data_IF_318020649398
#
_entry.id   IF_318020649398
#
_cell.length_a   1.000
_cell.length_b   1.000
_cell.length_c   1.000
_cell.angle_alpha   90.00
_cell.angle_beta   90.00
_cell.angle_gamma   90.00
#
_symmetry.space_group_name_H-M   'P 1'
#
loop_
_entity.id
_entity.type
_entity.pdbx_description
1 polymer ?
#
# COMPACT_ATOMS: atom_id res chain seq x y z
N UNK A 1 -3.75 46.44 -76.44
CA UNK A 1 -3.66 44.77 -76.23
C UNK A 1 -2.37 44.83 -75.53
N UNK A 2 -1.49 44.95 -74.05
CA UNK A 2 -2.95 44.56 -73.21
C UNK A 2 -1.97 44.71 -71.72
N UNK A 3 -2.19 45.61 -70.67
CA UNK A 3 -2.04 44.88 -69.07
C UNK A 3 -0.61 45.74 -68.66
N UNK A 4 -0.21 46.40 -68.12
CA UNK A 4 0.82 46.20 -66.74
C UNK A 4 -0.35 46.04 -65.48
N UNK A 5 0.17 44.88 -64.80
CA UNK A 5 0.92 45.82 -63.26
C UNK A 5 2.00 44.91 -62.58
N UNK A 6 2.34 45.16 -62.05
CA UNK A 6 2.37 44.89 -60.17
C UNK A 6 4.16 44.20 -59.74
N UNK A 7 4.68 44.73 -58.38
CA UNK A 7 4.87 44.29 -57.75
C UNK A 7 6.39 42.82 -57.73
N UNK A 8 7.51 43.41 -57.69
CA UNK A 8 7.91 42.34 -56.72
C UNK A 8 8.27 42.46 -55.43
N UNK A 9 7.65 42.47 -54.47
CA UNK A 9 7.47 42.56 -52.86
C UNK A 9 7.97 41.10 -52.04
N UNK A 10 9.09 41.11 -52.20
CA UNK A 10 10.09 39.62 -51.87
C UNK A 10 10.42 40.31 -50.65
N UNK A 11 9.33 40.46 -49.62
CA UNK A 11 9.48 40.06 -47.84
C UNK A 11 8.93 39.95 -47.59
N UNK A 12 8.02 38.50 -47.58
CA UNK A 12 7.12 37.15 -46.87
C UNK A 12 8.08 36.37 -46.21
N UNK A 13 8.80 36.56 -45.43
CA UNK A 13 9.64 35.79 -44.44
C UNK A 13 8.79 35.04 -43.49
N UNK A 14 8.01 34.28 -43.76
CA UNK A 14 7.03 33.78 -42.93
C UNK A 14 7.23 33.60 -41.17
N UNK A 15 7.07 33.98 -40.07
CA UNK A 15 7.28 33.57 -38.90
C UNK A 15 6.75 32.23 -38.46
N UNK A 16 6.99 30.83 -38.88
CA UNK A 16 6.24 29.76 -38.55
C UNK A 16 7.06 28.75 -38.42
N UNK A 17 8.09 29.36 -36.97
CA UNK A 17 8.88 27.97 -36.53
C UNK A 17 9.09 28.37 -35.38
N UNK A 18 8.21 28.42 -34.62
CA UNK A 18 8.18 28.09 -33.19
C UNK A 18 6.85 28.02 -32.49
N UNK A 19 6.22 26.95 -33.01
CA UNK A 19 5.33 25.59 -32.31
C UNK A 19 5.60 24.52 -31.99
N UNK A 20 7.01 24.44 -31.65
CA UNK A 20 6.95 22.65 -31.74
C UNK A 20 8.06 22.67 -30.09
N UNK A 21 8.16 23.86 -29.61
CA UNK A 21 8.82 23.19 -28.26
C UNK A 21 7.41 23.14 -27.39
N UNK A 22 6.41 23.90 -26.74
CA UNK A 22 5.65 23.63 -26.06
C UNK A 22 4.29 22.55 -25.85
N UNK A 23 4.47 21.58 -26.98
CA UNK A 23 4.02 20.42 -26.99
C UNK A 23 4.69 19.28 -26.68
N UNK A 24 5.78 19.25 -26.20
CA UNK A 24 6.78 18.38 -25.49
C UNK A 24 6.86 18.03 -24.09
N UNK A 25 6.48 19.11 -23.44
CA UNK A 25 6.58 19.79 -22.10
C UNK A 25 5.09 19.09 -21.53
N UNK A 26 4.33 18.78 -22.34
CA UNK A 26 2.78 18.18 -21.93
C UNK A 26 3.17 16.64 -21.86
N UNK A 27 3.36 16.29 -22.96
CA UNK A 27 3.86 14.96 -23.18
C UNK A 27 5.01 14.10 -21.89
N UNK A 28 5.49 15.32 -21.06
CA UNK A 28 6.74 14.81 -19.83
C UNK A 28 5.93 14.55 -18.80
N UNK A 29 5.48 15.57 -19.01
CA UNK A 29 4.16 15.76 -17.06
C UNK A 29 3.23 14.83 -16.96
N UNK A 30 3.41 13.73 -18.10
CA UNK A 30 2.91 12.13 -17.39
C UNK A 30 4.05 11.88 -15.70
N UNK A 31 4.14 12.85 -14.94
CA UNK A 31 4.40 12.89 -13.50
C UNK A 31 3.47 11.49 -13.34
N UNK A 32 3.53 10.48 -13.13
CA UNK A 32 3.20 9.48 -12.01
C UNK A 32 3.64 10.04 -10.62
N UNK A 33 2.96 10.46 -9.57
CA UNK A 33 2.89 10.86 -8.57
C UNK A 33 3.91 10.24 -7.89
N UNK A 34 4.99 9.93 -7.26
CA UNK A 34 5.79 9.66 -6.60
C UNK A 34 5.40 8.62 -5.25
N UNK A 35 4.25 7.84 -5.57
CA UNK A 35 4.03 6.93 -5.32
C UNK A 35 5.21 6.09 -4.32
N UNK A 36 5.94 6.92 -3.19
CA UNK A 36 6.89 6.33 -2.49
C UNK A 36 6.26 4.88 -1.79
N UNK A 37 5.92 3.93 -2.77
CA UNK A 37 5.12 2.67 -2.04
C UNK A 37 6.68 2.57 -0.35
N UNK A 38 6.19 2.72 0.69
CA UNK A 38 6.70 2.01 1.96
C UNK A 38 6.88 0.26 1.59
N UNK A 39 8.29 0.15 1.90
CA UNK A 39 8.53 -1.03 2.04
C UNK A 39 8.82 -1.68 3.15
N UNK A 40 8.01 -2.49 3.44
CA UNK A 40 7.54 -2.89 4.88
C UNK A 40 8.28 -4.62 5.41
N UNK A 41 9.05 -5.03 4.08
CA UNK A 41 9.16 -6.47 4.09
C UNK A 41 10.38 -6.63 4.87
N UNK A 42 10.33 -7.61 5.51
CA UNK A 42 11.36 -8.87 6.46
C UNK A 42 10.53 -8.65 7.89
N UNK A 43 11.55 -8.83 9.02
CA UNK A 43 10.99 -9.42 10.07
C UNK A 43 10.53 -8.36 11.47
N UNK A 44 9.41 -8.42 11.74
CA UNK A 44 8.98 -7.66 12.80
C UNK A 44 8.98 -7.84 14.29
N UNK A 45 8.76 -7.72 15.50
CA UNK A 45 8.86 -8.17 16.33
C UNK A 45 7.93 -7.40 17.28
N UNK A 46 7.00 -7.86 18.49
CA UNK A 46 6.51 -6.92 19.59
C UNK A 46 5.16 -8.13 20.20
N UNK A 47 4.26 -7.32 20.46
CA UNK A 47 3.26 -7.86 21.39
C UNK A 47 1.52 -7.69 20.71
N UNK A 48 0.85 -8.71 21.02
CA UNK A 48 -0.69 -8.87 20.64
C UNK A 48 -0.92 -8.52 22.03
N UNK A 49 -2.30 -8.07 22.13
CA UNK A 49 -2.85 -8.17 23.53
C UNK A 49 -4.58 -9.09 23.19
N UNK A 50 -4.95 -9.69 24.09
CA UNK A 50 -6.24 -10.51 24.15
C UNK A 50 -5.98 -11.71 22.67
N UNK A 51 -5.16 -12.02 22.64
CA UNK A 51 -4.92 -13.14 21.38
C UNK A 51 -5.73 -14.74 21.87
N UNK A 52 -6.09 -15.17 20.67
CA UNK A 52 -7.56 -16.26 20.48
C UNK A 52 -6.65 -17.54 21.83
N UNK A 53 -5.02 -18.45 20.93
CA UNK A 53 -4.57 -19.27 21.56
C UNK A 53 -4.25 -18.94 22.57
N UNK A 54 -3.86 -18.02 22.97
CA UNK A 54 -2.76 -17.52 24.18
C UNK A 54 -2.99 -17.05 25.29
N UNK A 55 -4.64 -16.97 25.73
CA UNK A 55 -5.51 -16.10 26.92
C UNK A 55 -5.42 -14.82 26.90
N UNK A 56 -5.99 -14.19 28.16
CA UNK A 56 -6.43 -13.10 28.62
C UNK A 56 -4.82 -13.14 28.99
N UNK A 57 -4.05 -11.71 27.75
CA UNK A 57 -2.81 -11.05 28.37
C UNK A 57 -2.03 -10.74 27.08
N UNK A 58 -0.54 -10.51 27.23
CA UNK A 58 0.47 -9.81 26.15
C UNK A 58 0.92 -10.61 25.78
N UNK A 59 1.06 -10.93 24.70
CA UNK A 59 1.67 -12.44 23.93
C UNK A 59 2.91 -11.76 23.20
N UNK A 60 4.04 -11.99 22.99
CA UNK A 60 5.14 -11.80 22.05
C UNK A 60 4.72 -12.61 20.61
N UNK A 61 4.48 -11.67 19.58
CA UNK A 61 4.60 -12.24 18.31
C UNK A 61 6.36 -11.61 17.00
N UNK A 62 6.26 -12.43 16.11
CA UNK A 62 7.04 -12.57 15.32
C UNK A 62 6.12 -12.34 14.16
N UNK A 63 6.38 -11.29 12.85
CA UNK A 63 5.74 -11.00 11.95
C UNK A 63 6.77 -10.94 10.79
N UNK A 64 6.57 -12.17 9.94
CA UNK A 64 7.81 -11.83 8.38
C UNK A 64 6.59 -11.38 7.26
N UNK A 65 6.62 -10.43 6.70
CA UNK A 65 5.78 -9.79 5.91
C UNK A 65 7.18 -10.05 4.30
N UNK A 66 5.97 -10.28 3.06
CA UNK A 66 6.70 -10.37 1.93
C UNK A 66 5.96 -9.52 1.21
N UNK A 67 6.27 -7.82 0.36
CA UNK A 67 6.02 -7.00 0.13
C UNK A 67 5.92 -7.11 -1.36
N UNK A 68 4.98 -7.31 -2.65
CA UNK A 68 5.06 -7.21 -3.83
C UNK A 68 3.61 -5.50 -3.93
N UNK A 69 4.41 -4.66 -4.16
CA UNK A 69 4.08 -3.16 -4.52
C UNK A 69 3.30 -3.02 -3.30
N UNK A 70 1.48 -2.86 -3.24
CA UNK A 70 0.76 -2.62 -1.96
C UNK A 70 0.07 -3.76 -1.67
N UNK A 71 0.45 -5.30 -1.92
CA UNK A 71 0.25 -6.43 -1.60
C UNK A 71 1.03 -6.96 -1.04
N UNK A 72 0.75 -7.30 0.68
CA UNK A 72 1.51 -8.41 1.46
C UNK A 72 0.95 -9.73 1.47
N UNK A 73 2.11 -10.29 2.07
CA UNK A 73 1.98 -11.71 2.17
C UNK A 73 2.71 -11.78 3.34
N UNK A 74 2.78 -12.78 4.13
CA UNK A 74 3.13 -13.24 5.12
C UNK A 74 3.22 -14.60 6.23
N UNK A 75 3.64 -14.11 7.51
CA UNK A 75 3.83 -15.57 8.29
C UNK A 75 3.92 -14.72 9.55
N UNK A 76 2.73 -15.18 10.49
CA UNK A 76 2.82 -14.18 11.61
C UNK A 76 3.11 -16.09 13.13
N UNK A 77 4.01 -15.61 13.36
CA UNK A 77 4.26 -16.46 14.94
C UNK A 77 4.62 -16.16 15.87
N UNK A 78 3.43 -16.85 16.53
CA UNK A 78 3.08 -16.31 18.40
C UNK A 78 4.32 -17.30 19.13
N UNK A 79 4.40 -16.82 20.52
CA UNK A 79 5.14 -16.61 21.56
C UNK A 79 5.33 -18.46 21.88
N UNK A 80 4.17 -18.69 21.58
CA UNK A 80 3.49 -20.44 21.96
C UNK A 80 4.72 -21.26 20.76
N UNK A 81 4.97 -20.68 19.24
CA UNK A 81 4.98 -21.30 18.12
C UNK A 81 3.88 -21.46 16.88
N UNK A 82 2.51 -21.07 17.96
CA UNK A 82 1.87 -21.28 16.26
C UNK A 82 2.49 -20.35 15.53
N UNK A 83 1.82 -20.45 14.28
CA UNK A 83 1.87 -19.72 13.19
C UNK A 83 0.55 -19.46 12.23
N UNK A 84 0.43 -18.66 11.42
CA UNK A 84 -0.41 -18.23 10.81
C UNK A 84 0.06 -17.50 9.45
N UNK A 85 -0.35 -18.25 7.99
CA UNK A 85 -0.03 -17.32 7.41
C UNK A 85 -1.42 -16.12 6.66
N UNK A 86 -0.93 -14.92 6.54
CA UNK A 86 -1.87 -14.00 5.93
C UNK A 86 -1.44 -13.29 4.47
N UNK A 87 -2.07 -13.04 4.48
CA UNK A 87 -2.79 -11.48 3.43
C UNK A 87 -2.65 -10.31 3.60
N UNK A 88 -2.71 -9.62 2.53
CA UNK A 88 -2.93 -8.27 3.15
C UNK A 88 -2.98 -7.18 2.34
N UNK A 89 -2.45 -5.88 2.43
CA UNK A 89 -1.88 -4.67 1.85
C UNK A 89 -1.62 -3.50 2.75
N UNK A 90 -0.71 -2.75 2.05
CA UNK A 90 -0.07 -1.29 2.84
C UNK A 90 -1.02 -0.46 1.77
N UNK A 91 -1.18 0.59 2.16
CA UNK A 91 -1.97 1.71 1.02
C UNK A 91 -0.87 3.24 2.01
N UNK A 92 0.04 3.68 1.38
CA UNK A 92 0.58 4.69 2.35
C UNK A 92 1.30 4.24 3.81
N UNK A 93 0.34 4.71 4.98
CA UNK A 93 0.31 4.54 6.32
C UNK A 93 0.04 3.19 6.87
N UNK A 94 -0.95 2.84 6.31
CA UNK A 94 -2.37 2.19 5.80
C UNK A 94 -2.31 0.81 5.82
N UNK A 95 -1.97 -0.51 7.32
CA UNK A 95 -1.86 -1.53 6.78
C UNK A 95 -3.47 -2.52 7.35
N UNK A 96 -3.53 -3.13 6.11
CA UNK A 96 -4.53 -4.40 6.41
C UNK A 96 -3.80 -5.74 6.02
N UNK A 97 -4.32 -6.52 6.69
CA UNK A 97 -3.96 -8.05 7.01
C UNK A 97 -4.69 -9.12 7.11
N UNK A 98 -5.32 -10.51 7.05
CA UNK A 98 -6.60 -10.86 6.89
C UNK A 98 -5.59 -12.41 7.25
N UNK A 99 -6.06 -13.31 8.04
CA UNK A 99 -5.82 -14.61 7.63
C UNK A 99 -7.11 -15.59 8.46
N UNK A 100 -7.15 -16.68 8.03
CA UNK A 100 -7.77 -17.44 8.17
C UNK A 100 -7.74 -18.80 9.09
N UNK A 101 -7.75 -18.99 10.76
CA UNK A 101 -7.62 -20.31 11.33
C UNK A 101 -8.11 -21.35 10.42
N UNK A 102 -7.56 -22.43 9.53
CA UNK A 102 -7.91 -23.74 9.31
C UNK A 102 -8.65 -24.61 10.08
N UNK A 103 -8.56 -24.66 11.31
CA UNK A 103 -8.94 -25.49 12.64
C UNK A 103 -10.42 -25.57 12.61
N UNK A 104 -10.61 -23.96 13.18
CA UNK A 104 -12.35 -23.65 13.51
C UNK A 104 -12.73 -22.61 12.63
N UNK A 105 -12.38 -22.15 11.61
CA UNK A 105 -12.77 -21.77 10.00
C UNK A 105 -13.01 -20.34 10.78
N UNK A 106 -12.15 -19.51 11.81
CA UNK A 106 -12.89 -18.43 12.11
C UNK A 106 -11.57 -16.77 11.26
N UNK A 107 -12.19 -15.94 10.94
CA UNK A 107 -11.82 -15.23 10.18
C UNK A 107 -10.97 -14.10 11.42
N UNK A 108 -9.68 -13.91 11.12
CA UNK A 108 -9.21 -12.81 11.86
C UNK A 108 -8.35 -11.56 10.54
N UNK A 109 -8.61 -10.58 11.43
CA UNK A 109 -8.31 -9.05 10.57
C UNK A 109 -7.31 -8.57 11.25
N UNK A 110 -6.35 -7.49 11.03
CA UNK A 110 -5.62 -6.72 11.76
C UNK A 110 -6.35 -5.22 10.32
N UNK A 111 -6.06 -4.49 11.60
CA UNK A 111 -5.69 -3.38 10.91
C UNK A 111 -5.09 -1.82 11.41
N UNK A 112 -4.21 -1.09 10.63
CA UNK A 112 -3.49 -0.15 12.06
C UNK A 112 -2.65 0.82 10.91
N UNK A 113 -1.91 1.13 11.37
CA UNK A 113 -0.95 2.51 10.72
C UNK A 113 0.47 1.88 11.01
N UNK A 114 1.13 2.46 9.66
CA UNK A 114 3.17 2.28 9.77
C UNK A 114 3.40 3.68 10.15
N UNK A 115 4.23 3.56 11.14
CA UNK A 115 5.24 4.79 11.44
C UNK A 115 6.43 4.66 11.58
N UNK A 116 6.82 4.35 10.62
CA UNK A 116 8.63 4.19 10.01
C UNK A 116 9.11 3.17 10.35
N UNK A 117 9.19 2.40 12.14
CA UNK A 117 9.98 1.39 12.67
C UNK A 117 8.91 0.64 13.30
N UNK A 118 7.79 1.24 13.44
CA UNK A 118 6.82 0.59 14.51
C UNK A 118 5.30 0.51 13.28
N UNK A 119 4.57 -0.57 13.44
CA UNK A 119 3.41 -0.71 13.12
C UNK A 119 2.76 -1.21 14.19
N UNK A 120 1.54 -0.35 14.64
CA UNK A 120 0.40 -0.45 15.76
C UNK A 120 -1.23 -0.56 15.16
N UNK A 121 -1.77 -1.40 15.73
CA UNK A 121 -3.69 -0.54 15.28
C UNK A 121 -3.85 -2.14 16.33
N UNK A 122 -5.66 -2.68 15.74
CA UNK A 122 -6.46 -3.31 16.18
C UNK A 122 -6.14 -4.62 15.43
N UNK A 123 -6.45 -5.91 16.32
CA UNK A 123 -7.00 -7.45 15.42
C UNK A 123 -8.11 -7.14 15.72
N UNK A 124 -9.07 -8.14 15.31
CA UNK A 124 -10.71 -8.65 15.32
C UNK A 124 -10.39 -10.02 15.00
N UNK A 125 -11.22 -10.74 15.92
CA UNK A 125 -11.77 -12.38 15.12
C UNK A 125 -13.18 -12.02 15.04
N UNK A 126 -13.75 -12.71 13.74
CA UNK A 126 -15.33 -12.86 13.95
C UNK A 126 -15.27 -14.00 13.05
N UNK A 127 -16.54 -14.18 13.07
CA UNK A 127 -17.65 -15.31 12.39
C UNK A 127 -17.92 -14.51 11.05
N UNK A 128 -17.94 -15.15 9.75
CA UNK A 128 -18.05 -14.83 8.68
C UNK A 128 -19.16 -14.99 8.62
N UNK A 129 -20.21 -15.57 8.87
CA UNK A 129 -22.11 -16.08 9.04
C UNK A 129 -22.56 -14.76 9.88
N UNK A 130 -22.34 -14.22 10.57
CA UNK A 130 -22.91 -13.57 12.02
C UNK A 130 -22.40 -11.49 11.92
N UNK A 131 -21.39 -11.74 10.82
CA UNK A 131 -20.10 -10.54 11.07
C UNK A 131 -20.08 -10.32 12.58
N UNK A 132 -20.34 -10.75 13.51
CA UNK A 132 -20.18 -10.52 15.28
C UNK A 132 -18.70 -10.42 15.45
N UNK A 133 -17.82 -9.65 15.93
CA UNK A 133 -16.33 -10.15 16.86
C UNK A 133 -16.99 -9.99 18.15
N UNK A 134 -15.96 -11.66 18.01
CA UNK A 134 -16.06 -12.75 18.61
C UNK A 134 -14.60 -12.15 19.73
N UNK A 135 -13.72 -11.40 19.12
CA UNK A 135 -12.82 -10.91 20.23
C UNK A 135 -11.80 -10.04 19.53
N UNK A 136 -11.40 -8.56 20.34
CA UNK A 136 -10.24 -7.73 19.80
C UNK A 136 -9.10 -7.77 20.56
N UNK A 137 -8.12 -7.20 20.22
CA UNK A 137 -6.61 -6.87 20.62
C UNK A 137 -6.19 -5.75 20.06
N UNK A 138 -5.02 -5.52 20.67
CA UNK A 138 -4.38 -4.09 19.80
C UNK A 138 -2.80 -5.22 19.71
N UNK A 139 -2.26 -4.58 18.72
CA UNK A 139 -0.99 -5.16 18.27
C UNK A 139 0.29 -3.56 18.41
N UNK A 140 1.50 -4.01 18.67
CA UNK A 140 2.58 -3.17 18.09
C UNK A 140 3.62 -4.02 17.93
N UNK A 141 4.64 -3.77 17.18
CA UNK A 141 5.36 -4.48 16.26
C UNK A 141 6.38 -3.32 16.23
N UNK A 142 7.55 -3.50 16.02
CA UNK A 142 8.92 -2.79 15.90
C UNK A 142 10.06 -4.01 14.42
N UNK A 143 10.44 -2.92 13.81
CA UNK A 143 11.91 -3.11 13.08
C UNK A 143 12.72 -2.80 13.95
#
# INVERSE_FOLDING_TARGET
MTIMPDDYDEKVLFPKLLFVFPLLFVLISCEKPLDTVVDISGRWTGTVTNFVDIGDGSTPITILFEQDEELLAGVLTTGLGDRYEFTGSILRDDIFFYWRNSVDEIDHRFTGLFMGRTISGTWRMGDTKSFETLRDGQWTITR
#
